data_IF_814883071763
#
_entry.id   IF_814883071763
#
_cell.length_a   1.000
_cell.length_b   1.000
_cell.length_c   1.000
_cell.angle_alpha   90.00
_cell.angle_beta   90.00
_cell.angle_gamma   90.00
#
_symmetry.space_group_name_H-M   'P 1'
#
loop_
_entity.id
_entity.type
_entity.pdbx_description
1 polymer ?
#
# COMPACT_ATOMS: atom_id res chain seq x y z
N UNK A 1 19.88 -18.75 4.62
CA UNK A 1 20.26 -19.47 6.24
C UNK A 1 21.21 -19.45 6.68
N UNK A 2 22.69 -19.68 6.35
CA UNK A 2 23.95 -19.24 6.87
C UNK A 2 24.00 -18.31 8.03
N UNK A 3 23.87 -17.26 6.79
CA UNK A 3 24.28 -15.79 7.26
C UNK A 3 23.06 -15.33 8.35
N UNK A 4 21.68 -15.84 8.35
CA UNK A 4 20.59 -15.74 9.33
C UNK A 4 21.12 -16.37 10.71
N UNK A 5 21.58 -17.45 10.80
CA UNK A 5 22.18 -18.73 12.03
C UNK A 5 23.13 -17.23 12.60
N UNK A 6 24.07 -16.78 11.76
CA UNK A 6 25.23 -15.80 12.26
C UNK A 6 24.83 -14.82 12.97
N UNK A 7 23.83 -13.78 12.02
CA UNK A 7 23.24 -12.86 13.04
C UNK A 7 22.69 -13.35 13.95
N UNK A 8 21.15 -14.31 14.17
CA UNK A 8 21.05 -14.06 15.60
C UNK A 8 21.91 -15.03 16.94
N UNK A 9 23.10 -15.53 16.71
CA UNK A 9 24.13 -16.11 17.60
C UNK A 9 24.48 -14.91 17.77
N UNK A 10 25.54 -14.17 17.12
CA UNK A 10 26.13 -12.98 17.62
C UNK A 10 25.70 -11.57 17.24
N UNK A 11 24.48 -11.17 16.80
CA UNK A 11 23.98 -9.79 16.95
C UNK A 11 24.47 -9.08 15.81
N UNK A 12 25.23 -9.46 14.95
CA UNK A 12 26.37 -8.70 13.65
C UNK A 12 25.13 -8.20 12.50
N UNK A 13 24.66 -7.13 12.34
CA UNK A 13 23.95 -6.34 11.72
C UNK A 13 24.38 -6.96 10.01
N UNK A 14 25.27 -6.77 9.82
CA UNK A 14 25.81 -7.20 8.80
C UNK A 14 25.91 -8.45 7.82
N UNK A 15 25.57 -9.46 9.21
CA UNK A 15 25.60 -10.71 9.06
C UNK A 15 24.03 -11.05 8.36
N UNK A 16 22.73 -9.83 9.21
CA UNK A 16 21.65 -9.96 8.52
C UNK A 16 21.47 -9.11 6.81
N UNK A 17 21.88 -7.81 6.50
CA UNK A 17 22.33 -7.56 5.31
C UNK A 17 22.72 -8.69 4.47
N UNK A 18 23.92 -9.59 4.67
CA UNK A 18 24.28 -9.96 3.64
C UNK A 18 22.95 -11.33 3.46
N UNK A 19 22.31 -11.98 4.51
CA UNK A 19 21.43 -12.46 4.10
C UNK A 19 20.22 -12.23 3.44
N UNK A 20 19.49 -10.63 3.60
CA UNK A 20 18.71 -9.89 2.63
C UNK A 20 19.87 -10.06 1.37
N UNK A 21 20.51 -9.74 1.06
CA UNK A 21 20.61 -9.25 -0.04
C UNK A 21 21.17 -10.71 -0.84
N UNK A 22 21.54 -12.00 -0.26
CA UNK A 22 21.31 -13.19 -0.84
C UNK A 22 19.61 -13.72 -1.11
N UNK A 23 19.45 -13.73 -0.51
CA UNK A 23 17.57 -13.47 -0.03
C UNK A 23 17.00 -12.78 -1.90
N UNK A 24 17.14 -11.78 -1.61
CA UNK A 24 16.67 -11.11 -2.92
C UNK A 24 17.17 -11.54 -4.45
N UNK A 25 18.33 -12.61 -4.20
CA UNK A 25 18.61 -13.33 -5.70
C UNK A 25 18.33 -14.78 -5.46
N UNK A 26 16.96 -14.99 -4.60
CA UNK A 26 16.43 -16.07 -4.76
C UNK A 26 14.52 -15.61 -5.40
N UNK A 27 15.31 -16.25 -6.67
CA UNK A 27 14.11 -16.17 -7.46
C UNK A 27 13.19 -16.94 -7.63
N UNK A 28 11.87 -16.48 -7.71
CA UNK A 28 10.65 -17.41 -7.37
C UNK A 28 10.38 -18.98 -6.60
N UNK A 29 11.11 -18.74 -5.48
CA UNK A 29 11.68 -19.93 -4.74
C UNK A 29 9.68 -20.36 -4.31
N UNK A 30 9.58 -22.06 -4.35
CA UNK A 30 8.41 -22.24 -4.02
C UNK A 30 7.56 -22.11 -2.65
N UNK A 31 8.88 -22.07 -1.67
CA UNK A 31 8.71 -21.46 -0.19
C UNK A 31 9.15 -20.26 -0.39
N UNK A 32 8.65 -19.38 0.10
CA UNK A 32 9.31 -17.84 0.50
C UNK A 32 9.47 -17.60 1.46
N UNK A 33 10.37 -16.65 2.21
CA UNK A 33 10.38 -16.80 3.99
C UNK A 33 11.02 -15.21 3.92
N UNK A 34 10.86 -14.85 5.54
CA UNK A 34 11.77 -13.36 5.77
C UNK A 34 11.73 -13.92 7.33
N UNK A 35 12.69 -13.86 7.73
CA UNK A 35 12.71 -14.00 9.48
C UNK A 35 13.70 -12.72 9.78
N UNK A 36 13.65 -12.24 11.03
CA UNK A 36 14.30 -10.99 11.57
C UNK A 36 14.04 -9.99 12.55
N UNK A 37 14.76 -8.93 11.83
CA UNK A 37 14.15 -7.54 13.10
C UNK A 37 13.69 -6.37 11.71
N UNK A 38 12.75 -6.79 11.17
CA UNK A 38 12.34 -6.43 9.81
C UNK A 38 11.82 -5.02 9.84
N UNK A 39 10.04 -4.10 10.67
CA UNK A 39 10.05 -2.81 10.45
C UNK A 39 10.20 -2.36 11.61
N UNK A 40 10.90 -0.78 11.65
CA UNK A 40 10.59 0.27 13.14
C UNK A 40 9.37 0.98 13.17
N UNK A 41 8.22 0.72 12.46
CA UNK A 41 6.89 1.71 12.59
C UNK A 41 6.71 1.49 14.21
N UNK A 42 6.98 0.36 14.91
CA UNK A 42 6.02 0.49 16.25
C UNK A 42 7.83 1.14 17.24
N UNK A 43 8.47 1.51 16.33
CA UNK A 43 9.59 2.31 17.63
C UNK A 43 9.38 4.09 17.54
N UNK A 44 8.88 4.59 18.72
CA UNK A 44 9.22 6.21 18.51
C UNK A 44 10.06 6.73 17.94
N UNK A 45 11.58 6.22 18.03
CA UNK A 45 12.73 6.76 17.21
C UNK A 45 12.93 6.53 15.75
N UNK A 46 11.84 5.47 15.32
CA UNK A 46 11.93 4.63 13.57
C UNK A 46 13.42 3.97 13.85
N UNK A 47 14.64 3.30 14.86
CA UNK A 47 15.72 2.94 14.69
C UNK A 47 15.85 1.64 15.21
N UNK A 48 14.86 1.25 15.52
CA UNK A 48 14.50 -0.37 16.33
C UNK A 48 13.53 -0.69 15.25
N UNK A 49 14.00 -2.19 14.97
CA UNK A 49 12.99 -2.76 14.15
C UNK A 49 12.26 -4.23 15.35
N UNK A 50 11.05 -4.28 14.70
CA UNK A 50 10.39 -4.97 15.22
C UNK A 50 10.43 -6.64 14.98
N UNK A 51 10.79 -7.63 15.77
CA UNK A 51 10.93 -9.16 15.42
C UNK A 51 9.43 -9.52 14.81
N UNK A 52 10.02 -10.30 13.42
CA UNK A 52 8.73 -10.60 12.46
C UNK A 52 9.17 -12.01 11.74
N UNK A 53 8.17 -12.93 11.32
CA UNK A 53 8.76 -13.81 10.43
C UNK A 53 7.34 -14.45 9.71
N UNK A 54 7.85 -14.95 8.72
CA UNK A 54 7.15 -15.60 7.83
C UNK A 54 7.65 -16.60 7.16
N UNK A 55 6.33 -17.58 6.70
CA UNK A 55 7.03 -18.69 5.90
C UNK A 55 5.50 -18.56 5.02
N UNK A 56 5.86 -18.45 3.61
CA UNK A 56 4.79 -18.61 3.01
C UNK A 56 4.86 -19.24 1.59
N UNK A 57 3.81 -20.05 1.09
CA UNK A 57 3.69 -20.44 -0.40
C UNK A 57 3.38 -20.02 -1.95
N UNK A 58 4.39 -19.83 -2.75
CA UNK A 58 4.51 -18.84 -3.95
C UNK A 58 2.77 -19.78 -4.82
N UNK A 59 2.16 -18.79 -5.45
CA UNK A 59 1.22 -19.04 -6.21
C UNK A 59 1.66 -18.58 -7.58
N UNK A 60 2.46 -19.44 -8.26
CA UNK A 60 2.84 -18.84 -10.14
C UNK A 60 1.80 -18.23 -10.69
N UNK A 61 0.65 -19.08 -10.36
CA UNK A 61 -0.57 -18.66 -11.59
C UNK A 61 -0.64 -17.16 -11.54
N UNK A 62 -1.30 -16.63 -9.88
CA UNK A 62 -1.54 -15.76 -9.58
C UNK A 62 -0.46 -14.55 -9.83
N UNK A 63 1.08 -15.34 -9.35
CA UNK A 63 2.27 -14.46 -9.63
C UNK A 63 2.37 -14.22 -11.36
N UNK A 64 1.82 -14.84 -12.04
CA UNK A 64 2.15 -14.78 -14.02
C UNK A 64 1.18 -13.38 -14.10
N UNK A 65 -0.14 -13.68 -13.43
CA UNK A 65 -0.96 -12.19 -13.64
C UNK A 65 -0.45 -11.14 -13.36
N UNK A 66 0.20 -10.89 -12.08
CA UNK A 66 0.70 -9.84 -12.20
C UNK A 66 2.15 -8.88 -12.82
N UNK A 67 2.89 -10.33 -13.08
CA UNK A 67 4.15 -10.23 -13.94
C UNK A 67 3.61 -9.61 -15.11
N UNK A 68 2.70 -9.54 -16.04
CA UNK A 68 1.69 -8.90 -17.04
C UNK A 68 1.92 -6.84 -16.07
N UNK A 69 1.48 -6.74 -15.21
CA UNK A 69 1.33 -5.39 -14.54
C UNK A 69 2.69 -4.80 -14.43
N UNK A 70 3.73 -5.84 -14.17
CA UNK A 70 5.40 -5.46 -13.74
C UNK A 70 5.85 -5.29 -15.37
N UNK A 71 5.64 -5.85 -16.68
CA UNK A 71 5.96 -5.70 -17.53
C UNK A 71 5.52 -4.26 -18.35
N UNK A 72 4.83 -4.41 -18.34
CA UNK A 72 3.94 -3.07 -18.38
C UNK A 72 3.94 -2.14 -17.55
N UNK A 73 4.68 -1.98 -17.00
CA UNK A 73 4.79 -0.57 -15.30
C UNK A 73 5.25 0.42 -16.27
N UNK A 74 6.02 0.38 -16.97
CA UNK A 74 6.83 1.78 -17.85
C UNK A 74 5.66 2.28 -18.44
N UNK A 75 4.68 1.37 -18.87
CA UNK A 75 3.55 1.89 -20.36
C UNK A 75 2.28 2.97 -18.91
N UNK A 76 1.84 2.22 -18.08
CA UNK A 76 1.40 2.70 -17.19
C UNK A 76 1.67 3.65 -16.17
N UNK A 77 2.60 3.89 -15.95
CA UNK A 77 3.19 4.75 -15.25
C UNK A 77 3.51 6.18 -16.75
N UNK A 78 3.42 6.23 -17.89
CA UNK A 78 3.32 6.78 -18.87
C UNK A 78 2.18 7.92 -18.70
N UNK A 79 1.02 7.13 -18.31
CA UNK A 79 -0.15 7.68 -18.09
C UNK A 79 -0.65 8.84 -16.53
N UNK A 80 0.29 8.53 -15.96
CA UNK A 80 0.54 9.25 -14.52
C UNK A 80 0.70 11.16 -14.92
N UNK A 81 0.33 11.97 -14.54
CA UNK A 81 0.59 12.88 -14.63
C UNK A 81 1.63 13.44 -14.63
N UNK A 82 2.55 12.76 -14.00
CA UNK A 82 4.13 13.66 -13.80
C UNK A 82 5.10 12.95 -14.97
N UNK A 83 4.51 12.10 -15.70
CA UNK A 83 5.01 11.71 -16.66
C UNK A 83 5.53 13.26 -18.38
N UNK A 84 6.40 12.72 -18.59
CA UNK A 84 6.66 14.00 -19.61
C UNK A 84 6.48 13.17 -21.14
N UNK A 85 5.15 12.75 -21.28
CA UNK A 85 5.45 12.38 -22.95
C UNK A 85 6.13 12.81 -24.25
N UNK A 86 7.16 12.57 -24.83
CA UNK A 86 8.17 13.43 -25.66
C UNK A 86 9.73 13.40 -25.22
N UNK A 87 9.17 14.20 -23.49
CA UNK A 87 10.63 14.47 -22.73
C UNK A 87 11.80 13.04 -22.44
N UNK A 88 12.67 13.32 -21.93
CA UNK A 88 13.62 12.16 -21.18
C UNK A 88 12.90 11.26 -20.45
N UNK A 89 13.74 9.66 -20.51
CA UNK A 89 13.74 9.17 -19.92
C UNK A 89 12.33 8.00 -20.51
N UNK A 90 12.64 8.24 -21.94
CA UNK A 90 11.83 7.31 -22.52
C UNK A 90 10.22 8.21 -22.34
N UNK A 91 10.09 9.04 -22.02
CA UNK A 91 8.88 9.44 -21.55
C UNK A 91 8.66 9.74 -20.22
N UNK A 92 8.96 9.10 -19.29
CA UNK A 92 8.59 9.07 -17.89
C UNK A 92 8.71 10.50 -17.19
N UNK A 93 10.02 11.24 -17.70
CA UNK A 93 9.92 12.56 -17.36
C UNK A 93 11.08 12.51 -16.54
N UNK A 94 11.35 13.26 -15.59
CA UNK A 94 12.47 13.99 -14.37
C UNK A 94 12.21 13.50 -13.23
N UNK A 95 11.05 12.54 -12.96
CA UNK A 95 10.65 12.92 -11.50
C UNK A 95 10.79 11.03 -11.60
N UNK A 96 10.73 10.48 -12.14
CA UNK A 96 11.15 9.29 -12.35
C UNK A 96 12.34 8.28 -12.69
N UNK A 97 12.72 7.39 -12.15
CA UNK A 97 13.70 6.39 -12.35
C UNK A 97 13.76 5.97 -13.84
N UNK A 98 15.02 6.36 -14.52
CA UNK A 98 15.55 6.14 -16.04
C UNK A 98 15.49 4.14 -16.14
N UNK A 99 15.69 3.58 -14.98
CA UNK A 99 15.60 2.11 -14.92
C UNK A 99 14.94 1.27 -14.04
N UNK A 100 13.30 2.00 -14.31
CA UNK A 100 12.04 1.68 -13.72
C UNK A 100 12.59 -0.30 -13.96
N UNK A 101 13.09 -0.79 -13.15
CA UNK A 101 13.18 -2.25 -12.54
C UNK A 101 11.79 -2.94 -11.69
N UNK A 102 10.33 -2.85 -12.30
CA UNK A 102 9.41 -3.40 -11.92
C UNK A 102 10.19 -4.30 -10.80
N UNK A 103 10.23 -4.25 -9.22
CA UNK A 103 10.82 -5.08 -8.41
C UNK A 103 9.71 -6.49 -8.84
N UNK A 104 10.88 -7.41 -8.74
CA UNK A 104 10.21 -8.63 -8.66
C UNK A 104 8.96 -9.09 -7.72
N UNK A 105 7.36 -9.37 -8.66
CA UNK A 105 6.14 -9.53 -7.96
C UNK A 105 6.37 -11.30 -7.28
N UNK A 106 5.63 -11.51 -5.85
CA UNK A 106 5.70 -12.68 -6.23
C UNK A 106 4.47 -12.54 -5.17
N UNK A 107 3.07 -13.72 -5.41
CA UNK A 107 1.82 -13.83 -4.97
C UNK A 107 2.34 -14.88 -3.83
N UNK A 108 1.91 -14.71 -2.93
CA UNK A 108 2.01 -15.81 -1.82
C UNK A 108 1.12 -15.96 -0.92
N UNK A 109 0.61 -17.13 -0.66
CA UNK A 109 -0.02 -17.76 0.77
C UNK A 109 0.10 -17.83 1.64
N UNK A 110 0.10 -17.14 2.58
CA UNK A 110 1.00 -17.16 4.27
C UNK A 110 0.45 -18.26 4.68
N UNK A 111 1.52 -19.25 5.18
CA UNK A 111 1.37 -20.28 6.25
C UNK A 111 0.97 -20.34 7.55
N UNK A 112 2.49 -19.22 7.43
CA UNK A 112 2.73 -18.86 9.20
C UNK A 112 3.22 -17.54 8.93
N UNK A 113 2.73 -16.71 9.71
CA UNK A 113 2.94 -14.74 10.11
C UNK A 113 3.34 -15.23 11.35
N UNK A 114 4.60 -15.08 12.14
CA UNK A 114 4.59 -14.37 13.68
C UNK A 114 5.13 -13.10 13.48
N UNK A 115 4.37 -12.11 13.53
CA UNK A 115 4.20 -11.04 14.04
C UNK A 115 3.20 -10.12 14.78
N UNK A 116 3.57 -8.85 15.65
CA UNK A 116 2.44 -8.42 15.86
C UNK A 116 1.06 -7.86 15.14
N UNK A 117 1.38 -7.87 13.68
CA UNK A 117 0.00 -7.49 12.16
C UNK A 117 0.36 -8.70 11.95
N UNK A 118 -0.70 -8.73 10.99
CA UNK A 118 -0.77 -9.81 9.23
C UNK A 118 -0.80 -8.31 8.46
N UNK A 119 0.18 -8.62 8.21
CA UNK A 119 0.29 -7.35 6.21
C UNK A 119 -0.52 -8.01 5.17
N UNK A 120 -0.64 -7.23 4.50
CA UNK A 120 -1.62 -7.62 2.73
C UNK A 120 -0.47 -7.74 1.96
N UNK A 121 0.53 -7.06 1.98
CA UNK A 121 1.93 -6.86 1.07
C UNK A 121 2.95 -6.65 2.21
N UNK A 122 4.22 -6.85 1.27
CA UNK A 122 5.64 -6.21 1.97
C UNK A 122 6.14 -5.61 0.64
N UNK A 123 7.29 -5.31 0.78
CA UNK A 123 7.98 -4.61 0.09
C UNK A 123 9.77 -4.56 0.68
N UNK A 124 10.41 -5.73 0.46
CA UNK A 124 11.54 -6.16 0.96
C UNK A 124 13.03 -6.49 -0.04
N UNK A 125 14.08 -5.98 0.89
CA UNK A 125 14.75 -5.43 2.06
C UNK A 125 14.69 -4.01 2.24
N UNK A 126 14.56 -3.12 3.44
CA UNK A 126 15.23 -2.22 3.61
C UNK A 126 16.02 -1.69 2.88
N UNK A 127 17.08 -2.34 2.07
CA UNK A 127 18.20 -1.78 1.90
C UNK A 127 18.53 -2.04 0.42
N UNK A 128 16.84 -1.39 -0.64
CA UNK A 128 17.03 -1.74 -1.31
C UNK A 128 18.05 -1.25 -2.86
N UNK A 129 18.73 -0.10 -2.15
CA UNK A 129 18.89 0.99 -3.62
C UNK A 129 20.34 0.13 -3.39
N UNK A 130 20.88 -0.65 -2.49
CA UNK A 130 22.52 -1.52 -3.32
C UNK A 130 22.48 -2.66 -4.22
N UNK A 131 21.14 -3.38 -3.44
CA UNK A 131 20.98 -4.93 -3.84
C UNK A 131 19.52 -5.46 -4.69
N UNK A 132 18.63 -4.38 -4.58
CA UNK A 132 17.28 -5.06 -5.41
C UNK A 132 16.52 -5.20 -4.00
N UNK A 133 15.06 -5.32 -4.59
CA UNK A 133 13.90 -5.84 -3.34
C UNK A 133 13.29 -6.75 -4.37
N UNK A 134 12.15 -7.25 -3.56
CA UNK A 134 11.02 -8.14 -3.53
C UNK A 134 9.74 -7.83 -3.13
N UNK A 135 8.45 -7.95 -3.92
CA UNK A 135 7.34 -7.35 -3.45
C UNK A 135 6.15 -8.35 -3.32
N UNK A 136 5.97 -8.45 -2.13
CA UNK A 136 5.13 -9.66 -1.95
C UNK A 136 4.06 -9.38 -1.44
N UNK A 137 2.59 -10.03 -1.97
CA UNK A 137 1.78 -9.84 -1.91
C UNK A 137 0.96 -11.60 -1.32
N UNK A 138 0.08 -10.97 0.04
CA UNK A 138 -0.04 -12.32 0.87
C UNK A 138 -1.94 -12.25 0.28
N UNK A 139 -2.08 -12.98 -0.54
CA UNK A 139 -3.13 -13.54 -1.25
C UNK A 139 -4.66 -13.77 -0.57
N UNK A 140 -4.12 -14.90 0.30
CA UNK A 140 -5.21 -15.43 1.31
C UNK A 140 -5.04 -14.22 2.48
N UNK A 141 -4.75 -13.40 3.29
CA UNK A 141 -4.94 -12.47 3.48
C UNK A 141 -5.68 -11.68 3.07
N UNK A 142 -5.91 -11.23 1.58
CA UNK A 142 -6.46 -10.40 0.65
C UNK A 142 -7.77 -10.46 1.05
N UNK A 143 -8.12 -11.85 0.32
CA UNK A 143 -9.80 -12.48 0.54
C UNK A 143 -10.39 -12.11 1.72
N UNK A 144 -9.37 -12.65 2.97
CA UNK A 144 -10.13 -12.74 4.25
C UNK A 144 -10.66 -11.08 4.80
N UNK A 145 -10.28 -10.09 3.75
CA UNK A 145 -10.05 -8.77 3.88
C UNK A 145 -11.43 -8.48 3.14
N UNK A 146 -11.27 -8.74 1.92
CA UNK A 146 -12.57 -8.62 1.07
C UNK A 146 -13.88 -9.30 1.73
N UNK A 147 -14.14 -10.63 2.11
CA UNK A 147 -14.95 -11.40 2.61
C UNK A 147 -15.56 -10.40 3.93
N UNK A 148 -14.70 -9.73 4.92
CA UNK A 148 -15.30 -9.24 5.75
C UNK A 148 -15.89 -7.79 5.04
N UNK A 149 -17.50 -7.76 5.10
CA UNK A 149 -18.27 -6.17 4.90
C UNK A 149 -19.19 -6.05 6.37
N UNK A 150 -18.20 -5.13 7.28
CA UNK A 150 -18.80 -4.47 8.36
C UNK A 150 -19.22 -3.09 8.09
N UNK A 151 -19.17 -2.56 6.58
CA UNK A 151 -19.12 -1.28 5.92
C UNK A 151 -20.68 -1.43 5.59
N UNK A 152 -21.73 -1.59 6.11
CA UNK A 152 -22.96 -1.82 5.91
C UNK A 152 -23.71 -0.37 6.14
N UNK A 153 -23.08 0.42 7.45
CA UNK A 153 -24.07 1.35 8.01
C UNK A 153 -23.16 2.72 7.79
N UNK A 154 -22.26 3.09 6.81
CA UNK A 154 -22.19 4.15 6.18
C UNK A 154 -21.94 4.12 4.80
N UNK A 155 -22.41 2.90 4.01
CA UNK A 155 -22.62 3.10 2.55
C UNK A 155 -24.25 3.52 2.55
N UNK A 156 -23.70 3.91 1.75
CA UNK A 156 -25.34 4.40 1.23
C UNK A 156 -26.26 3.43 0.33
N UNK A 157 -27.34 2.46 0.96
CA UNK A 157 -28.36 1.71 0.43
C UNK A 157 -27.84 1.25 -0.99
N UNK A 158 -28.03 2.18 -1.96
CA UNK A 158 -27.80 2.64 -3.45
C UNK A 158 -26.51 1.98 -3.67
N UNK A 159 -25.15 1.96 -3.07
CA UNK A 159 -24.02 1.05 -3.10
C UNK A 159 -24.45 -0.21 -2.83
N UNK A 160 -24.65 -0.04 -1.53
CA UNK A 160 -24.56 -1.92 -0.88
C UNK A 160 -24.14 -3.03 -1.72
N UNK A 161 -25.01 -3.40 -2.83
CA UNK A 161 -25.07 -3.97 -3.63
C UNK A 161 -23.56 -4.42 -4.40
N UNK A 162 -23.26 -3.14 -5.04
CA UNK A 162 -22.26 -3.08 -5.46
C UNK A 162 -21.40 -3.17 -5.25
N UNK A 163 -20.68 -2.22 -4.02
CA UNK A 163 -19.60 -2.99 -2.87
C UNK A 163 -19.73 -4.41 -2.61
N UNK A 164 -20.14 -4.78 -2.38
CA UNK A 164 -20.61 -6.48 -2.28
C UNK A 164 -20.17 -7.80 -3.13
N UNK A 165 -20.52 -6.92 -4.69
CA UNK A 165 -20.38 -7.72 -5.92
C UNK A 165 -19.40 -7.17 -6.06
N UNK A 166 -18.43 -6.63 -5.86
CA UNK A 166 -16.98 -5.79 -6.69
C UNK A 166 -15.84 -5.42 -5.61
N UNK A 167 -16.20 -5.76 -4.30
CA UNK A 167 -15.27 -4.91 -3.54
C UNK A 167 -14.38 -5.65 -3.32
N UNK A 168 -14.58 -6.85 -3.21
CA UNK A 168 -13.18 -7.78 -3.12
C UNK A 168 -12.10 -7.84 -4.13
N UNK A 169 -12.28 -7.85 -5.74
CA UNK A 169 -11.58 -7.66 -6.35
C UNK A 169 -10.79 -6.47 -6.91
N UNK A 170 -11.87 -5.17 -6.34
CA UNK A 170 -11.52 -3.79 -6.67
C UNK A 170 -10.00 -3.48 -5.29
N UNK A 171 -10.31 -4.44 -4.58
CA UNK A 171 -9.30 -4.31 -3.42
C UNK A 171 -8.35 -5.18 -4.10
N UNK A 172 -8.07 -5.95 -4.69
CA UNK A 172 -7.01 -7.06 -5.17
C UNK A 172 -6.02 -6.10 -6.27
N UNK A 173 -7.61 -5.49 -7.07
CA UNK A 173 -6.99 -4.23 -8.34
C UNK A 173 -5.53 -3.28 -7.17
N UNK A 174 -6.17 -2.56 -6.55
CA UNK A 174 -5.96 -1.39 -5.59
C UNK A 174 -4.22 -2.14 -5.17
N UNK A 175 -4.67 -3.30 -4.51
CA UNK A 175 -3.37 -3.50 -4.09
C UNK A 175 -2.37 -4.04 -5.14
N UNK A 176 -2.47 -4.84 -5.77
CA UNK A 176 -1.64 -4.35 -7.03
C UNK A 176 -1.18 -3.22 -7.59
N UNK A 177 -1.69 -2.37 -7.83
CA UNK A 177 -1.09 -1.10 -8.17
C UNK A 177 -0.58 -0.93 -7.06
N UNK A 178 -1.55 -0.09 -6.09
CA UNK A 178 -0.65 0.12 -5.07
C UNK A 178 0.91 -0.35 -4.53
N UNK A 179 1.39 -1.72 -4.43
CA UNK A 179 2.64 -2.30 -4.25
C UNK A 179 3.42 -1.98 -5.36
N UNK A 180 2.99 -2.45 -6.43
CA UNK A 180 3.69 -1.97 -7.75
C UNK A 180 4.19 -0.93 -8.57
N UNK A 181 3.09 0.12 -8.59
CA UNK A 181 3.17 0.94 -9.27
C UNK A 181 3.16 2.14 -8.05
N UNK A 182 2.72 2.33 -7.40
CA UNK A 182 2.32 3.43 -6.52
C UNK A 182 4.05 3.59 -5.85
N UNK A 183 3.95 2.54 -4.74
CA UNK A 183 5.40 2.09 -4.15
C UNK A 183 6.90 2.42 -5.12
N UNK A 184 6.50 1.76 -6.57
CA UNK A 184 7.67 1.51 -7.15
C UNK A 184 7.89 2.49 -7.70
N UNK A 185 7.09 3.45 -8.16
CA UNK A 185 7.41 4.62 -9.30
C UNK A 185 8.41 6.00 -8.12
N UNK A 186 8.51 6.70 -8.76
CA UNK A 186 8.99 7.92 -8.25
C UNK A 186 10.51 7.74 -8.32
N UNK A 187 11.66 9.09 -8.34
CA UNK A 187 12.70 9.25 -7.71
C UNK A 187 12.88 10.56 -6.90
N UNK A 188 14.02 10.28 -6.33
CA UNK A 188 14.04 11.75 -5.45
C UNK A 188 15.45 12.13 -6.68
N UNK A 189 15.34 13.73 -6.34
CA UNK A 189 16.15 14.52 -6.92
C UNK A 189 16.88 14.85 -5.70
N UNK A 190 18.62 14.38 -6.01
CA UNK A 190 19.68 14.63 -4.82
C UNK A 190 20.98 15.22 -5.39
N UNK A 191 21.39 16.04 -4.83
CA UNK A 191 23.18 15.98 -4.41
C UNK A 191 23.50 15.36 -3.70
N UNK A 192 24.42 14.38 -3.95
CA UNK A 192 24.95 12.62 -3.01
C UNK A 192 26.06 13.82 -2.46
N UNK A 193 27.13 14.72 -3.09
CA UNK A 193 28.04 15.36 -2.48
C UNK A 193 28.29 16.87 -3.19
N UNK A 194 28.62 17.84 -2.69
CA UNK A 194 28.48 18.98 -3.53
C UNK A 194 29.29 19.09 -4.89
N UNK A 195 28.13 19.49 -5.30
CA UNK A 195 28.31 19.33 -7.00
C UNK A 195 27.93 18.05 -7.45
N UNK A 196 27.58 17.08 -7.04
CA UNK A 196 27.36 15.88 -7.78
C UNK A 196 25.90 15.92 -7.43
N UNK A 197 25.06 16.02 -9.03
CA UNK A 197 23.76 15.79 -8.73
C UNK A 197 23.15 14.39 -9.40
N UNK A 198 22.33 14.24 -9.21
CA UNK A 198 21.53 12.93 -10.14
C UNK A 198 21.13 13.55 -11.24
N UNK A 199 20.72 14.90 -11.45
CA UNK A 199 19.83 15.57 -12.11
C UNK A 199 20.84 16.67 -12.88
N UNK A 200 20.13 17.30 -14.20
CA UNK A 200 21.13 18.49 -14.67
C UNK A 200 20.69 19.80 -13.99
N UNK A 201 22.09 20.13 -13.19
CA UNK A 201 21.98 21.32 -12.14
C UNK A 201 21.98 22.74 -13.32
N UNK A 202 22.50 22.73 -14.69
CA UNK A 202 22.61 23.39 -14.73
C UNK A 202 21.20 24.38 -15.71
N UNK A 203 20.15 22.66 -16.03
CA UNK A 203 18.86 23.13 -16.81
C UNK A 203 18.04 22.36 -15.97
N UNK A 204 17.88 22.82 -14.78
CA UNK A 204 16.78 21.94 -13.46
C UNK A 204 15.50 21.46 -14.04
N UNK A 205 15.51 20.51 -13.68
CA UNK A 205 14.13 19.66 -14.44
C UNK A 205 13.07 21.28 -13.85
N UNK A 206 12.11 20.99 -15.44
CA UNK A 206 10.79 22.63 -14.73
C UNK A 206 10.20 21.73 -14.04
N UNK A 207 9.66 21.78 -12.31
CA UNK A 207 8.31 21.89 -11.46
C UNK A 207 6.89 21.72 -12.17
N UNK A 208 6.14 20.95 -12.78
CA UNK A 208 5.23 21.01 -13.31
C UNK A 208 4.19 21.93 -12.49
N UNK A 209 3.88 21.83 -11.01
CA UNK A 209 3.30 22.12 -10.28
C UNK A 209 3.08 24.26 -10.56
N UNK A 210 4.48 24.73 -10.99
CA UNK A 210 4.87 26.04 -10.87
C UNK A 210 4.94 26.73 -11.82
N UNK A 211 5.71 25.62 -12.87
CA UNK A 211 6.11 26.37 -14.42
C UNK A 211 7.41 26.77 -14.53
N UNK A 212 8.20 26.51 -13.10
CA UNK A 212 9.97 26.85 -13.35
C UNK A 212 10.74 25.96 -12.69
N UNK A 213 12.10 25.49 -13.08
CA UNK A 213 12.95 25.33 -12.67
C UNK A 213 12.88 24.89 -11.17
N UNK A 214 12.55 23.41 -10.74
CA UNK A 214 13.04 22.85 -9.47
C UNK A 214 14.13 23.81 -8.61
N UNK A 215 14.15 24.13 -7.04
CA UNK A 215 14.76 25.19 -6.07
C UNK A 215 15.57 24.62 -5.05
N UNK A 216 14.52 23.11 -4.88
CA UNK A 216 14.84 21.86 -3.88
C UNK A 216 15.36 20.67 -4.70
N UNK A 217 16.20 20.14 -3.74
CA UNK A 217 16.59 18.66 -3.73
C UNK A 217 16.99 18.23 -2.41
N UNK A 218 17.27 16.77 -1.81
CA UNK A 218 18.00 16.02 -1.01
C UNK A 218 19.29 16.23 -1.26
N UNK A 219 20.39 16.51 0.19
CA UNK A 219 21.43 16.80 -0.03
C UNK A 219 22.07 15.94 1.06
N UNK A 220 23.14 15.52 0.77
CA UNK A 220 24.05 14.37 1.09
C UNK A 220 23.63 13.17 1.59
N UNK A 221 23.28 12.84 3.18
CA UNK A 221 22.92 11.86 3.49
C UNK A 221 21.27 11.44 3.72
N UNK A 222 20.75 12.87 3.42
CA UNK A 222 19.38 12.88 3.55
C UNK A 222 18.60 11.61 2.98
N UNK A 223 17.36 11.40 3.49
CA UNK A 223 16.91 10.36 2.73
C UNK A 223 15.47 11.00 3.10
N UNK A 224 14.42 9.97 2.42
CA UNK A 224 12.88 10.34 2.28
C UNK A 224 12.48 10.83 3.97
N UNK A 225 12.66 9.80 4.81
CA UNK A 225 12.69 9.88 6.28
C UNK A 225 13.22 10.87 7.21
N UNK A 226 14.11 11.63 7.04
CA UNK A 226 15.06 12.11 7.86
C UNK A 226 15.04 13.47 7.15
N UNK A 227 13.89 13.90 5.84
CA UNK A 227 13.05 14.72 5.55
C UNK A 227 11.88 15.33 6.26
N UNK A 228 11.51 14.19 5.63
CA UNK A 228 10.00 14.18 6.33
C UNK A 228 9.33 13.93 7.31
N UNK A 229 10.22 13.73 8.24
CA UNK A 229 10.13 13.05 9.71
C UNK A 229 9.04 12.01 9.65
N UNK A 230 7.79 12.98 10.54
CA UNK A 230 6.54 12.13 10.95
C UNK A 230 6.11 11.93 9.78
N UNK A 231 6.00 13.01 8.94
CA UNK A 231 4.62 12.91 7.47
C UNK A 231 5.04 11.24 6.71
N UNK A 232 6.55 11.24 6.44
CA UNK A 232 7.18 10.35 5.77
C UNK A 232 6.46 9.13 5.48
N UNK A 233 5.89 8.53 6.17
CA UNK A 233 5.62 7.74 6.15
C UNK A 233 3.84 7.43 5.41
N UNK A 234 2.74 8.03 6.30
CA UNK A 234 1.95 8.59 5.91
C UNK A 234 1.76 9.33 4.55
N UNK A 235 2.79 10.31 3.80
CA UNK A 235 2.50 10.82 2.58
C UNK A 235 2.32 9.51 1.55
N UNK A 236 3.80 8.94 1.64
CA UNK A 236 4.43 7.64 0.74
C UNK A 236 3.13 7.09 0.99
N UNK A 237 2.23 6.57 1.66
CA UNK A 237 1.13 5.40 1.57
C UNK A 237 0.04 6.15 1.12
N UNK A 238 0.04 7.40 0.99
CA UNK A 238 -1.56 7.93 0.38
C UNK A 238 -1.25 8.69 -0.69
N UNK A 239 0.37 8.70 -1.10
CA UNK A 239 0.69 8.76 -2.83
C UNK A 239 0.39 7.38 -3.81
N UNK A 240 1.65 6.53 -3.06
CA UNK A 240 0.41 4.84 -3.01
C UNK A 240 -0.74 4.56 -3.48
N UNK A 241 -1.51 5.21 -2.46
CA UNK A 241 -3.17 4.90 -2.64
C UNK A 241 -3.64 5.48 -3.86
N UNK A 242 -3.10 7.07 -3.67
CA UNK A 242 -3.86 7.55 -5.08
C UNK A 242 -3.50 7.14 -6.49
N UNK A 243 -2.56 6.86 -6.66
CA UNK A 243 -2.05 6.14 -7.88
C UNK A 243 -3.14 4.52 -8.28
N UNK A 244 -3.38 4.49 -7.30
CA UNK A 244 -4.18 2.78 -7.01
C UNK A 244 -5.28 2.82 -7.29
N UNK A 245 -5.68 4.42 -7.56
CA UNK A 245 -7.68 5.08 -7.42
C UNK A 245 -7.32 5.45 -9.09
N UNK A 246 -6.08 5.72 -9.66
CA UNK A 246 -5.74 6.82 -10.83
C UNK A 246 -5.99 5.55 -12.09
N UNK A 247 -5.53 4.76 -11.70
CA UNK A 247 -4.68 3.75 -12.79
C UNK A 247 -6.05 2.74 -12.97
N UNK A 248 -6.79 2.19 -12.11
CA UNK A 248 -7.54 0.74 -12.28
C UNK A 248 -8.68 1.04 -13.44
N UNK A 249 -9.25 1.99 -14.00
CA UNK A 249 -10.34 1.90 -15.64
C UNK A 249 -9.07 1.87 -16.75
N UNK A 250 -7.72 1.55 -16.62
CA UNK A 250 -7.14 1.37 -17.70
C UNK A 250 -7.32 0.14 -17.99
N UNK A 251 -8.23 -0.16 -19.37
CA UNK A 251 -8.47 -1.55 -20.08
C UNK A 251 -7.83 -2.86 -19.73
N UNK A 252 -6.06 -2.21 -19.87
CA UNK A 252 -5.36 -3.51 -20.21
C UNK A 252 -4.78 -4.17 -18.58
N UNK A 253 -5.02 -3.03 -17.80
CA UNK A 253 -4.72 -3.59 -16.08
C UNK A 253 -6.04 -4.81 -15.68
N UNK A 254 -7.61 -4.19 -16.01
CA UNK A 254 -8.27 -4.67 -15.98
C UNK A 254 -8.48 -6.31 -16.52
N UNK A 255 -7.50 -6.33 -17.65
CA UNK A 255 -7.61 -8.02 -18.24
C UNK A 255 -6.54 -9.13 -18.26
N UNK A 256 -5.57 -7.80 -16.96
CA UNK A 256 -4.34 -8.63 -16.33
C UNK A 256 -5.36 -9.11 -15.09
N UNK A 257 -6.23 -8.97 -14.33
CA UNK A 257 -7.60 -9.33 -13.50
C UNK A 257 -8.49 -10.10 -13.78
N UNK A 258 -8.69 -10.27 -15.17
CA UNK A 258 -10.18 -11.24 -16.15
C UNK A 258 -11.22 -10.37 -16.61
N UNK A 259 -11.41 -8.88 -16.38
CA UNK A 259 -12.18 -8.20 -16.81
C UNK A 259 -11.74 -7.89 -18.43
N UNK A 260 -12.83 -8.09 -19.35
CA UNK A 260 -13.46 -7.80 -20.34
C UNK A 260 -14.41 -7.26 -20.85
N UNK A 261 -14.57 -6.16 -21.85
CA UNK A 261 -14.90 -5.11 -22.66
C UNK A 261 -16.69 -5.53 -21.86
N UNK A 262 -17.40 -6.33 -21.82
CA UNK A 262 -18.59 -6.66 -21.18
C UNK A 262 -18.40 -6.46 -19.68
N UNK A 263 -17.85 -6.33 -18.79
CA UNK A 263 -18.13 -6.06 -17.51
C UNK A 263 -17.95 -4.64 -17.15
N UNK A 264 -19.62 -4.39 -16.86
CA UNK A 264 -19.80 -3.47 -16.16
C UNK A 264 -18.69 -3.15 -14.42
N UNK A 265 -18.02 -2.33 -14.35
CA UNK A 265 -16.74 -2.27 -13.51
C UNK A 265 -17.32 -0.99 -12.40
N UNK A 266 -17.51 -1.71 -11.81
CA UNK A 266 -17.95 -0.86 -10.45
C UNK A 266 -17.43 -0.43 -9.06
N UNK A 267 -17.33 0.16 -8.29
CA UNK A 267 -16.21 0.17 -7.67
C UNK A 267 -16.35 0.93 -6.25
N UNK A 268 -15.79 -0.08 -4.98
CA UNK A 268 -16.22 0.57 -3.60
C UNK A 268 -15.09 -0.17 -2.53
N UNK A 269 -14.79 0.66 -1.67
CA UNK A 269 -13.34 0.22 -0.88
C UNK A 269 -13.27 -0.39 0.71
N UNK A 270 -12.19 -0.93 1.33
CA UNK A 270 -11.84 -0.58 2.56
C UNK A 270 -10.50 -0.10 3.37
N UNK A 271 -10.51 0.59 4.39
CA UNK A 271 -10.02 1.53 4.98
C UNK A 271 -8.66 1.10 5.71
N UNK A 272 -7.54 2.27 5.62
CA UNK A 272 -6.91 2.69 7.00
C UNK A 272 -7.13 4.52 7.15
N UNK A 273 -6.95 4.66 8.66
CA UNK A 273 -7.81 6.17 8.62
C UNK A 273 -6.99 7.54 7.92
N UNK A 274 -6.00 7.62 7.92
CA UNK A 274 -5.57 8.86 7.67
C UNK A 274 -5.13 8.97 6.32
N UNK A 275 -4.36 8.52 5.34
CA UNK A 275 -4.49 8.61 3.84
C UNK A 275 -5.52 8.47 3.44
N UNK A 276 -6.79 7.63 3.67
CA UNK A 276 -8.16 7.55 2.73
C UNK A 276 -9.14 8.94 3.55
N UNK A 277 -8.92 9.47 4.59
CA UNK A 277 -9.51 10.72 4.88
C UNK A 277 -8.79 11.89 3.77
N UNK A 278 -7.72 11.91 4.00
CA UNK A 278 -6.96 13.05 2.82
C UNK A 278 -7.51 12.57 1.32
N UNK A 279 -7.36 11.50 0.99
CA UNK A 279 -8.40 11.37 -0.70
C UNK A 279 -9.57 11.89 -0.65
N UNK A 280 -10.65 11.35 0.14
CA UNK A 280 -11.73 11.45 0.25
C UNK A 280 -12.04 12.96 0.38
N UNK A 281 -11.33 13.44 1.09
CA UNK A 281 -11.48 14.75 1.98
C UNK A 281 -11.19 15.81 0.22
N UNK A 282 -10.05 15.57 -0.30
CA UNK A 282 -9.53 16.04 -1.42
C UNK A 282 -10.72 16.15 -2.79
N UNK A 283 -11.28 14.45 -3.03
CA UNK A 283 -12.43 14.28 -3.84
C UNK A 283 -13.43 15.22 -3.69
N UNK A 284 -13.66 15.46 -2.16
CA UNK A 284 -15.33 16.37 -1.96
C UNK A 284 -14.96 17.73 -2.12
N UNK A 285 -13.65 18.39 -1.96
CA UNK A 285 -13.35 19.67 -2.25
C UNK A 285 -13.36 19.72 -3.64
N UNK A 286 -12.63 18.50 -4.43
CA UNK A 286 -12.17 19.00 -6.08
C UNK A 286 -12.66 17.95 -7.13
N UNK A 287 -13.56 16.95 -6.44
CA UNK A 287 -14.07 16.06 -7.50
C UNK A 287 -15.60 16.69 -7.48
N UNK A 288 -15.50 18.06 -7.41
CA UNK A 288 -17.33 18.61 -8.05
C UNK A 288 -18.56 17.85 -8.20
N UNK A 289 -18.60 16.84 -6.85
CA UNK A 289 -19.53 16.33 -6.37
C UNK A 289 -19.79 14.81 -6.76
N UNK A 290 -18.43 14.24 -6.79
CA UNK A 290 -18.35 12.56 -7.30
C UNK A 290 -18.78 12.07 -6.06
N UNK A 291 -18.55 12.76 -4.73
CA UNK A 291 -18.89 11.90 -3.50
C UNK A 291 -20.04 13.12 -3.17
N UNK A 292 -21.00 12.01 -2.10
CA UNK A 292 -21.62 12.87 -1.49
C UNK A 292 -21.87 11.94 -0.33
N UNK A 293 -22.22 12.95 0.64
CA UNK A 293 -22.05 12.37 2.47
C UNK A 293 -23.60 12.91 2.46
N UNK A 294 -24.11 12.10 3.05
CA UNK A 294 -25.75 12.40 3.79
C UNK A 294 -25.72 12.19 5.31
N UNK A 295 -25.48 13.36 5.77
CA UNK A 295 -25.07 13.41 7.32
C UNK A 295 -26.43 14.28 7.95
N UNK A 296 -26.94 13.23 8.83
CA UNK A 296 -28.43 13.74 9.81
C UNK A 296 -28.05 13.86 11.32
N UNK A 297 -27.62 15.16 11.21
CA UNK A 297 -27.41 15.45 12.89
C UNK A 297 -28.27 14.93 13.72
N UNK A 298 -30.10 14.90 13.82
CA UNK A 298 -30.56 14.56 14.28
C UNK A 298 -30.90 12.97 15.07
N UNK A 299 -30.48 12.14 13.87
CA UNK A 299 -30.61 10.70 13.66
C UNK A 299 -29.31 10.08 14.16
N UNK A 300 -28.02 11.00 13.99
CA UNK A 300 -26.42 11.03 14.51
C UNK A 300 -26.32 9.87 13.66
N UNK A 301 -26.28 9.95 11.84
CA UNK A 301 -25.67 9.10 10.78
C UNK A 301 -24.90 9.66 9.63
N UNK A 302 -24.24 8.94 8.96
CA UNK A 302 -23.47 9.64 8.20
C UNK A 302 -23.79 8.50 7.07
N UNK A 303 -23.97 8.36 5.68
CA UNK A 303 -23.90 7.67 5.07
C UNK A 303 -23.33 8.17 3.53
N UNK A 304 -22.59 7.65 2.80
CA UNK A 304 -21.65 7.96 1.50
C UNK A 304 -21.95 7.32 0.08
N UNK A 305 -22.68 8.20 -0.73
CA UNK A 305 -22.99 7.44 -1.94
C UNK A 305 -21.95 8.13 -3.44
N UNK A 306 -21.96 7.81 -4.31
CA UNK A 306 -20.96 8.04 -5.83
C UNK A 306 -21.57 8.21 -6.52
N UNK A 307 -21.54 9.68 -7.17
CA UNK A 307 -21.89 10.23 -8.90
C UNK A 307 -20.99 8.90 -9.78
N UNK A 308 -21.48 8.16 -10.21
CA UNK A 308 -20.62 7.38 -11.34
C UNK A 308 -20.59 8.20 -12.12
N UNK A 309 -21.10 9.21 -13.04
CA UNK A 309 -21.41 9.46 -14.17
C UNK A 309 -20.28 11.07 -13.94
N UNK A 310 -19.82 10.73 -12.99
CA UNK A 310 -18.65 11.85 -12.68
C UNK A 310 -17.26 11.31 -12.23
N UNK A 311 -17.11 10.05 -12.11
CA UNK A 311 -15.63 9.58 -11.69
C UNK A 311 -14.79 9.42 -12.45
N UNK A 312 -15.02 9.31 -13.80
CA UNK A 312 -14.12 9.44 -15.33
C UNK A 312 -13.73 11.40 -15.36
N UNK A 313 -15.02 11.54 -15.22
CA UNK A 313 -14.62 13.37 -15.97
C UNK A 313 -14.51 14.47 -14.52
N UNK A 314 -14.34 14.10 -13.53
CA UNK A 314 -14.15 15.14 -12.46
C UNK A 314 -13.24 14.18 -11.20
N UNK A 315 -13.75 13.09 -11.12
CA UNK A 315 -12.62 12.58 -10.20
C UNK A 315 -11.51 12.15 -9.89
N UNK A 316 -11.04 11.72 -11.92
CA UNK A 316 -10.02 10.62 -12.28
C UNK A 316 -9.05 11.97 -12.09
N UNK A 317 -9.70 13.26 -12.97
CA UNK A 317 -8.76 14.48 -12.52
C UNK A 317 -8.05 14.97 -11.43
N UNK A 318 -9.21 14.54 -10.52
CA UNK A 318 -8.79 15.11 -9.10
C UNK A 318 -7.88 14.59 -8.38
N UNK A 319 -7.95 13.34 -8.40
CA UNK A 319 -6.80 11.99 -8.05
C UNK A 319 -5.73 12.41 -8.86
N UNK A 320 -5.40 12.29 -10.44
CA UNK A 320 -4.28 12.91 -10.95
C UNK A 320 -3.25 13.82 -10.54
N UNK A 321 -4.24 14.98 -9.78
CA UNK A 321 -3.70 16.40 -9.31
C UNK A 321 -3.11 16.00 -8.11
N UNK A 322 -4.28 15.49 -7.15
CA UNK A 322 -3.68 14.79 -5.85
C UNK A 322 -2.07 14.30 -5.84
N UNK A 323 -2.12 13.07 -6.80
CA UNK A 323 -0.71 12.42 -7.00
C UNK A 323 0.13 13.04 -7.76
N UNK A 324 0.03 13.90 -8.59
CA UNK A 324 1.27 14.99 -8.40
C UNK A 324 1.71 16.09 -7.74
N UNK A 325 0.83 16.84 -6.90
CA UNK A 325 1.18 16.96 -5.97
C UNK A 325 2.22 16.21 -5.04
N UNK A 326 1.54 15.31 -4.72
CA UNK A 326 2.63 14.43 -3.76
C UNK A 326 3.82 13.65 -4.18
N UNK A 327 3.74 13.34 -5.64
CA UNK A 327 4.87 12.69 -5.75
C UNK A 327 5.94 14.17 -6.37
N UNK A 328 5.44 15.52 -6.90
CA UNK A 328 6.53 16.48 -7.30
C UNK A 328 7.43 16.78 -5.92
N UNK A 329 6.61 16.79 -5.03
CA UNK A 329 6.87 17.84 -3.67
C UNK A 329 8.16 16.42 -2.47
N UNK A 330 7.71 15.38 -2.82
CA UNK A 330 8.74 14.02 -2.90
C UNK A 330 9.62 14.05 -3.09
N UNK A 331 9.86 14.29 -4.59
CA UNK A 331 10.92 13.56 -5.44
C UNK A 331 11.72 15.19 -5.17
N UNK A 332 11.72 16.33 -4.99
CA UNK A 332 12.43 17.35 -4.89
C UNK A 332 12.29 17.79 -3.63
N UNK A 333 12.01 17.15 -2.21
CA UNK A 333 12.52 17.38 -0.73
C UNK A 333 11.93 18.46 -0.50
N UNK A 334 10.71 19.14 -1.18
CA UNK A 334 9.83 20.17 -0.63
C UNK A 334 9.06 19.69 0.22
N UNK A 335 9.50 20.02 1.95
CA UNK A 335 8.61 19.77 2.88
C UNK A 335 7.75 21.00 3.24
N UNK A 336 8.13 22.29 2.77
CA UNK A 336 7.23 23.22 3.72
C UNK A 336 5.76 23.14 2.31
N UNK A 337 5.93 22.79 1.15
CA UNK A 337 4.63 22.98 0.63
C UNK A 337 3.98 21.56 0.91
N UNK A 338 4.38 20.57 1.35
CA UNK A 338 3.74 19.54 1.16
C UNK A 338 2.94 18.84 2.91
N UNK A 339 3.84 19.72 3.23
CA UNK A 339 3.46 19.60 4.74
C UNK A 339 2.24 20.97 5.03
N UNK A 340 2.19 21.93 4.55
CA UNK A 340 1.03 22.98 4.44
C UNK A 340 -0.04 22.49 3.83
N UNK A 341 -0.15 21.64 2.69
CA UNK A 341 -0.68 21.21 2.20
C UNK A 341 -1.50 19.85 2.63
N UNK A 342 -0.56 18.75 3.13
CA UNK A 342 -1.07 17.56 3.52
C UNK A 342 -1.84 17.51 5.02
N UNK A 343 -0.84 18.29 5.89
CA UNK A 343 -1.51 18.45 7.68
C UNK A 343 -3.03 19.33 7.28
N UNK A 344 -3.39 20.06 6.25
CA UNK A 344 -4.37 20.50 6.05
C UNK A 344 -5.41 19.93 5.57
N UNK A 345 -5.00 18.98 4.50
CA UNK A 345 -6.12 17.84 3.87
C UNK A 345 -6.25 16.92 5.21
N UNK A 346 -5.40 16.40 6.03
CA UNK A 346 -5.49 15.61 7.27
C UNK A 346 -6.43 16.19 8.18
N UNK A 347 -6.46 17.71 8.38
CA UNK A 347 -7.25 18.00 9.72
C UNK A 347 -8.92 17.72 10.12
N UNK A 348 -9.13 17.13 10.80
CA UNK A 348 -10.61 16.97 11.12
C UNK A 348 -10.97 17.80 12.12
N UNK A 349 -11.77 18.58 11.43
CA UNK A 349 -12.51 20.27 11.80
C UNK A 349 -13.76 20.21 11.06
N UNK A 350 -14.30 20.92 11.95
CA UNK A 350 -15.89 21.48 11.74
C UNK A 350 -16.73 20.42 11.23
N UNK A 351 -17.36 20.35 10.42
CA UNK A 351 -18.38 19.13 9.61
C UNK A 351 -17.83 17.74 9.84
N UNK A 352 -16.92 17.85 9.77
CA UNK A 352 -15.56 16.55 9.47
C UNK A 352 -15.46 15.53 11.02
N UNK A 353 -15.61 16.55 12.22
CA UNK A 353 -15.91 16.43 13.33
C UNK A 353 -17.21 15.26 13.80
N UNK A 354 -18.29 16.67 13.11
CA UNK A 354 -19.52 15.79 13.42
C UNK A 354 -19.51 14.20 13.05
N UNK A 355 -19.27 14.32 11.53
CA UNK A 355 -19.15 13.03 10.95
C UNK A 355 -18.79 12.07 11.52
N UNK A 356 -17.13 12.43 12.71
CA UNK A 356 -16.17 11.80 13.46
C UNK A 356 -17.07 10.95 14.44
N UNK A 357 -17.87 11.83 14.64
CA UNK A 357 -18.58 11.76 16.22
C UNK A 357 -19.80 10.65 15.84
N UNK A 358 -20.33 11.10 14.37
CA UNK A 358 -21.65 10.19 14.21
C UNK A 358 -20.82 8.51 14.17
N UNK A 359 -19.66 8.50 13.22
CA UNK A 359 -19.25 7.12 13.15
C UNK A 359 -18.92 6.68 14.25
N UNK A 360 -17.97 7.38 15.18
CA UNK A 360 -17.63 6.47 16.22
C UNK A 360 -18.94 6.15 17.45
N UNK A 361 -20.09 6.77 17.35
CA UNK A 361 -21.11 6.36 17.72
C UNK A 361 -21.88 5.56 17.41
N UNK A 362 -21.92 5.34 16.21
CA UNK A 362 -22.64 4.09 15.36
C UNK A 362 -22.21 2.36 15.43
N UNK A 363 -20.49 2.70 15.69
CA UNK A 363 -19.88 1.48 15.48
C UNK A 363 -19.33 1.06 16.98
N UNK A 364 -19.10 1.59 18.17
CA UNK A 364 -18.55 1.88 18.81
C UNK A 364 -16.75 2.16 18.91
N UNK A 365 -15.96 1.90 19.66
CA UNK A 365 -14.86 1.76 19.20
C UNK A 365 -14.06 0.70 18.30
N UNK A 366 -14.69 -0.33 18.80
CA UNK A 366 -14.12 -1.81 18.14
C UNK A 366 -14.48 -1.97 16.69
N UNK A 367 -15.66 -1.57 15.80
CA UNK A 367 -15.85 -0.97 14.65
C UNK A 367 -14.80 -0.76 13.57
N UNK A 368 -14.76 0.54 14.17
CA UNK A 368 -13.70 1.50 13.27
C UNK A 368 -12.22 1.10 13.49
N UNK A 369 -11.66 -0.18 14.25
CA UNK A 369 -10.65 -0.96 14.27
C UNK A 369 -10.82 -2.46 13.61
N UNK A 370 -11.41 -2.58 13.27
CA UNK A 370 -11.83 -3.93 12.80
C UNK A 370 -12.45 -3.87 11.25
N UNK A 371 -12.37 -2.76 10.60
CA UNK A 371 -13.40 -2.44 9.53
C UNK A 371 -12.01 -3.27 8.51
N UNK A 372 -11.15 -4.29 8.50
CA UNK A 372 -10.06 -4.84 8.33
C UNK A 372 -10.39 -6.33 8.42
N UNK A 373 -10.99 -7.17 9.08
CA UNK A 373 -11.39 -8.19 9.59
C UNK A 373 -12.48 -8.40 9.53
N UNK A 374 -12.96 -9.92 9.46
CA UNK A 374 -14.64 -10.73 9.52
C UNK A 374 -14.69 -10.88 10.68
N UNK A 375 -16.00 -10.12 10.64
CA UNK A 375 -16.67 -10.48 12.60
C UNK A 375 -16.86 -11.86 12.14
N UNK A 376 -16.32 -12.92 12.70
CA UNK A 376 -16.37 -14.12 13.71
C UNK A 376 -16.64 -13.37 14.70
N UNK A 377 -16.85 -14.58 15.74
CA UNK A 377 -16.47 -14.47 17.56
C UNK A 377 -15.21 -13.72 18.14
N UNK A 378 -14.67 -14.45 17.05
CA UNK A 378 -12.84 -13.82 17.44
C UNK A 378 -12.68 -12.33 17.67
N UNK A 379 -13.44 -11.52 16.83
CA UNK A 379 -13.26 -9.81 16.85
C UNK A 379 -11.81 -9.50 16.10
N UNK A 380 -12.27 -9.46 14.93
CA UNK A 380 -11.26 -8.94 13.84
C UNK A 380 -9.66 -9.99 14.02
N UNK A 381 -9.69 -11.09 15.00
CA UNK A 381 -8.05 -12.08 15.18
C UNK A 381 -8.25 -12.75 13.56
N UNK A 382 -6.99 -13.35 13.63
CA UNK A 382 -6.44 -13.90 12.61
C UNK A 382 -6.27 -15.27 13.18
N UNK A 383 -7.03 -16.62 12.67
CA UNK A 383 -6.36 -17.83 13.23
C UNK A 383 -5.83 -18.69 12.09
N UNK A 384 -4.19 -18.90 12.80
CA UNK A 384 -3.82 -19.29 11.71
C UNK A 384 -3.28 -21.14 11.96
N UNK A 385 -3.15 -21.62 10.79
CA UNK A 385 -2.77 -23.09 11.15
C UNK A 385 -1.19 -23.33 11.45
N UNK A 386 -1.24 -25.18 12.11
CA UNK A 386 0.05 -25.28 12.69
C UNK A 386 -0.03 -26.54 11.26
N UNK A 387 1.83 -27.03 11.69
CA UNK A 387 2.14 -27.85 10.43
C UNK A 387 2.95 -28.75 11.63
N UNK A 388 2.27 -29.90 11.69
CA UNK A 388 3.23 -30.78 12.77
C UNK A 388 3.97 -32.44 11.32
N UNK A 389 4.75 -32.59 12.07
CA UNK A 389 5.69 -33.40 11.35
C UNK A 389 4.82 -34.94 11.83
N UNK A 390 4.09 -36.14 10.92
CA UNK A 390 4.31 -37.02 11.82
C UNK A 390 4.86 -38.18 11.82
N UNK A 391 5.85 -37.98 10.29
CA UNK A 391 7.13 -38.78 10.44
C UNK A 391 7.85 -38.07 9.00
N UNK A 392 9.07 -38.76 8.77
CA UNK A 392 10.25 -38.12 8.25
C UNK A 392 9.73 -37.44 6.52
N UNK A 393 8.48 -37.93 6.01
CA UNK A 393 8.17 -37.93 5.07
C UNK A 393 6.95 -37.20 4.99
N UNK A 394 6.20 -36.78 6.07
CA UNK A 394 4.85 -36.26 5.98
C UNK A 394 4.16 -35.09 7.00
N UNK A 395 4.05 -34.09 6.40
CA UNK A 395 3.52 -32.96 7.20
C UNK A 395 2.25 -32.67 6.95
N UNK A 396 1.61 -33.03 8.49
CA UNK A 396 -0.03 -32.16 8.53
C UNK A 396 -0.14 -31.32 8.27
N UNK A 397 -1.24 -30.59 7.96
CA UNK A 397 -1.85 -29.04 8.21
C UNK A 397 -2.98 -28.95 8.84
N UNK A 398 -2.61 -29.13 10.03
CA UNK A 398 -4.19 -28.19 10.66
C UNK A 398 -4.51 -27.17 10.66
N UNK A 399 -6.02 -27.71 10.56
CA UNK A 399 -6.65 -25.76 10.38
C UNK A 399 -7.41 -25.93 11.94
N UNK A 400 -7.75 -24.73 12.47
CA UNK A 400 -8.71 -24.52 13.16
C UNK A 400 -10.04 -23.44 13.24
N UNK A 401 -11.35 -23.95 13.62
CA UNK A 401 -12.00 -23.18 13.54
C UNK A 401 -11.74 -21.29 13.86
N UNK A 402 -12.56 -20.32 13.04
CA UNK A 402 -12.37 -18.85 13.27
C UNK A 402 -12.62 -18.41 14.00
N UNK A 403 -12.89 -19.01 15.59
CA UNK A 403 -13.51 -18.67 16.64
C UNK A 403 -12.20 -18.12 17.78
N UNK A 404 -12.34 -17.30 19.16
CA UNK A 404 -11.58 -17.33 20.07
C UNK A 404 -11.25 -18.42 20.71
N UNK A 405 -12.08 -19.35 20.46
CA UNK A 405 -11.43 -21.00 21.05
C UNK A 405 -10.64 -21.53 19.85
N UNK A 406 -10.63 -21.71 19.01
CA UNK A 406 -10.14 -21.57 17.78
C UNK A 406 -8.21 -21.47 18.07
N UNK A 407 -8.74 -20.32 17.93
CA UNK A 407 -7.70 -18.77 18.37
C UNK A 407 -6.90 -19.94 19.43
N UNK A 408 -6.98 -19.64 20.62
CA UNK A 408 -6.49 -20.28 21.86
C UNK A 408 -5.52 -21.60 21.56
N UNK A 409 -6.30 -22.61 20.78
CA UNK A 409 -6.31 -24.03 20.57
C UNK A 409 -5.04 -23.79 19.26
N UNK A 410 -4.95 -22.93 18.76
CA UNK A 410 -4.00 -22.88 17.57
C UNK A 410 -2.68 -22.42 17.88
N UNK A 411 -2.63 -21.68 19.44
CA UNK A 411 -1.61 -21.36 20.31
C UNK A 411 -0.86 -22.47 21.21
N UNK A 412 -2.15 -22.88 21.97
CA UNK A 412 -1.81 -23.84 23.21
C UNK A 412 -0.91 -25.26 22.18
N UNK A 413 -1.61 -25.25 20.76
CA UNK A 413 -0.79 -26.49 20.45
C UNK A 413 0.30 -26.18 19.28
N UNK A 414 1.02 -25.10 19.51
CA UNK A 414 2.23 -24.55 19.15
C UNK A 414 3.47 -24.82 20.12
N UNK A 415 2.88 -24.96 21.94
CA UNK A 415 3.95 -25.26 23.20
C UNK A 415 4.56 -23.57 22.96
N UNK A 416 4.18 -22.70 22.80
CA UNK A 416 4.79 -21.43 22.83
C UNK A 416 4.24 -20.28 23.89
#
# INVERSE_FOLDING_TARGET
MGHYIDYFKTGDVHAFCKAQATWVTDISPRIEHIIGFIESYRDPSGLRCEWQSMVSISDPEETSKLEGLVQNAAKFIRLLLWAAPGGENGGLGPFESSTFTAPNITVVHALAFCSSTVRDGCNLPNIREDHGGKNIVFSNRLVIKADANPLSTFVHPSEAQTLKDHGGIVYSIKNAIHELLGHGSGRMLRESRPGVFNFDKDKPPTNPLTGKPIQTWYKGADTWITVFEDLANTMEECRATVVSYYLPDEKEILELFGFHDSDALEGAETPAANRDFAIFKYLLLHGEGVFKVDYDASANTVQVSVDRSKTVSHGKPALGQLALRLHVWRSIADVESLKAFYVSLTAVDGEHEAWRQAVMSAGGEDDLVSSTAVRTDAGGKIVQANTFLKDDSEVELRIYEATNEGLIRSFVEREV
#
